data_IF_202236515496
#
_entry.id   IF_202236515496
#
_cell.length_a   1.000
_cell.length_b   1.000
_cell.length_c   1.000
_cell.angle_alpha   90.00
_cell.angle_beta   90.00
_cell.angle_gamma   90.00
#
_symmetry.space_group_name_H-M   'P 1'
#
loop_
_entity.id
_entity.type
_entity.pdbx_description
1 polymer ?
#
# COMPACT_ATOMS: atom_id res chain seq x y z
N UNK A 1 -9.18 -15.15 -2.47
CA UNK A 1 -8.09 -14.20 -1.79
C UNK A 1 -8.13 -12.67 -1.33
N UNK A 2 -7.99 -12.34 -0.84
CA UNK A 2 -7.96 -10.97 0.21
C UNK A 2 -7.09 -9.79 -0.06
N UNK A 3 -7.69 -8.62 -0.96
CA UNK A 3 -6.85 -7.37 -1.02
C UNK A 3 -7.46 -6.32 -0.08
N UNK A 4 -6.17 -5.50 -0.04
CA UNK A 4 -5.63 -4.01 0.28
C UNK A 4 -5.86 -3.32 -0.53
N UNK A 5 -6.07 -2.71 -0.16
CA UNK A 5 -5.43 -1.08 -1.52
C UNK A 5 -5.59 -0.07 -0.60
N UNK A 6 -4.34 0.69 -0.54
CA UNK A 6 -4.14 2.33 0.00
C UNK A 6 -4.38 3.20 -1.45
N UNK A 7 -5.50 3.70 -1.00
CA UNK A 7 -5.70 5.37 -1.57
C UNK A 7 -4.89 6.10 -1.06
N UNK A 8 -4.37 7.29 -1.85
CA UNK A 8 -4.01 8.65 -1.38
C UNK A 8 -5.17 9.50 -1.72
N UNK A 9 -4.55 11.12 -2.09
CA UNK A 9 -4.97 12.14 -2.76
C UNK A 9 -5.01 11.91 -4.05
N UNK A 10 -4.03 11.36 -4.97
CA UNK A 10 -3.62 11.61 -6.57
C UNK A 10 -4.99 10.48 -7.02
N UNK A 11 -4.42 8.77 -6.16
CA UNK A 11 -5.72 7.90 -6.64
C UNK A 11 -6.72 7.65 -5.23
N UNK A 12 -7.97 8.27 -5.29
CA UNK A 12 -8.52 8.22 -4.30
C UNK A 12 -9.33 6.93 -4.49
N UNK A 13 -10.10 6.83 -2.96
CA UNK A 13 -10.97 5.48 -2.78
C UNK A 13 -11.59 5.25 -3.73
N UNK A 14 -12.63 5.98 -4.65
CA UNK A 14 -13.60 6.20 -5.53
C UNK A 14 -12.61 5.78 -7.25
N UNK A 15 -11.68 6.08 -7.09
CA UNK A 15 -10.83 5.44 -8.38
C UNK A 15 -9.65 4.12 -8.49
N UNK A 16 -9.40 3.80 -6.89
CA UNK A 16 -9.34 2.83 -6.61
C UNK A 16 -10.21 1.99 -6.63
N UNK A 17 -11.53 1.78 -6.00
CA UNK A 17 -12.63 1.07 -6.50
C UNK A 17 -12.94 0.92 -7.50
N UNK A 18 -12.95 1.81 -8.51
CA UNK A 18 -13.28 1.48 -10.01
C UNK A 18 -12.47 0.29 -10.59
N UNK A 19 -10.89 0.74 -10.28
CA UNK A 19 -9.66 0.18 -10.96
C UNK A 19 -9.97 -1.18 -10.61
N UNK A 20 -10.02 -1.56 -9.20
CA UNK A 20 -9.89 -2.75 -8.31
C UNK A 20 -11.30 -3.54 -9.31
N UNK A 21 -12.32 -3.77 -10.09
CA UNK A 21 -13.87 -3.86 -10.19
C UNK A 21 -13.34 -5.39 -10.51
N UNK A 22 -12.29 -5.37 -11.71
CA UNK A 22 -12.28 -6.42 -12.43
C UNK A 22 -11.66 -7.67 -11.13
N UNK A 23 -11.07 -7.19 -10.37
CA UNK A 23 -10.76 -8.38 -8.92
C UNK A 23 -11.83 -8.63 -8.55
N UNK A 24 -13.00 -8.24 -7.98
CA UNK A 24 -14.02 -8.61 -7.40
C UNK A 24 -14.78 -9.27 -8.16
N UNK A 25 -14.80 -9.13 -9.39
CA UNK A 25 -15.41 -9.88 -10.72
C UNK A 25 -15.25 -11.00 -10.41
N UNK A 26 -13.41 -11.23 -10.19
CA UNK A 26 -13.14 -12.50 -10.02
C UNK A 26 -13.20 -13.04 -8.63
N UNK A 27 -14.04 -12.89 -7.98
CA UNK A 27 -14.19 -13.32 -6.62
C UNK A 27 -13.00 -13.16 -5.68
N UNK A 28 -12.27 -12.15 -5.57
CA UNK A 28 -11.22 -11.43 -4.83
C UNK A 28 -11.98 -10.36 -4.22
N UNK A 29 -12.02 -10.41 -2.89
CA UNK A 29 -12.00 -9.66 -1.53
C UNK A 29 -11.67 -8.18 -1.76
N UNK A 30 -11.97 -7.16 -1.97
CA UNK A 30 -11.52 -6.07 -1.98
C UNK A 30 -11.49 -5.13 -1.08
N UNK A 31 -10.76 -4.84 -0.17
CA UNK A 31 -10.95 -3.44 0.91
C UNK A 31 -10.22 -2.42 0.58
N UNK A 32 -10.42 -0.87 0.48
CA UNK A 32 -9.81 0.20 0.34
C UNK A 32 -9.74 1.16 1.21
N UNK A 33 -8.60 1.40 1.70
CA UNK A 33 -8.22 2.35 3.15
C UNK A 33 -7.88 3.34 2.53
N UNK A 34 -7.71 4.64 3.24
CA UNK A 34 -6.98 5.36 2.50
C UNK A 34 -5.91 6.48 3.29
N UNK A 35 -4.46 6.60 3.23
CA UNK A 35 -3.40 6.93 3.19
C UNK A 35 -3.41 8.85 3.61
N UNK A 36 -4.52 9.08 4.42
CA UNK A 36 -4.74 10.65 4.39
C UNK A 36 -3.85 11.68 5.02
N UNK A 37 -3.78 12.74 3.84
CA UNK A 37 -2.96 14.07 4.12
C UNK A 37 -3.63 15.49 3.95
N UNK A 38 -3.03 16.05 4.87
CA UNK A 38 -3.71 17.31 4.90
C UNK A 38 -3.99 18.12 3.57
N UNK A 39 -2.96 18.01 2.94
CA UNK A 39 -2.57 18.64 1.79
C UNK A 39 -1.77 17.64 0.28
N UNK A 40 -1.96 17.80 -0.49
CA UNK A 40 -1.34 17.90 -1.68
C UNK A 40 0.44 17.86 -1.35
N UNK A 41 0.54 18.84 -1.01
CA UNK A 41 2.12 19.16 -0.66
C UNK A 41 2.25 17.99 0.54
N UNK A 42 1.82 17.62 1.39
CA UNK A 42 1.99 16.92 2.55
C UNK A 42 2.55 15.77 2.09
N UNK A 43 1.48 15.12 1.48
CA UNK A 43 1.63 13.65 0.64
C UNK A 43 3.13 13.77 -0.29
N UNK A 44 3.15 14.77 -1.11
CA UNK A 44 4.59 15.00 -1.60
C UNK A 44 5.93 14.96 -1.24
N UNK A 45 6.24 15.55 0.30
CA UNK A 45 7.00 15.76 1.15
C UNK A 45 7.52 13.99 1.99
N UNK A 46 6.22 13.47 2.15
CA UNK A 46 6.10 12.32 2.12
C UNK A 46 6.93 11.07 1.29
N UNK A 47 6.34 11.39 0.46
CA UNK A 47 6.78 10.17 -1.35
C UNK A 47 8.23 10.91 -1.83
N UNK A 48 8.23 12.26 -1.28
CA UNK A 48 9.80 12.16 -1.66
C UNK A 48 10.70 12.35 -0.80
N UNK A 49 10.99 11.99 0.53
CA UNK A 49 11.22 11.15 1.72
C UNK A 49 11.48 9.19 1.07
N UNK A 50 10.07 9.01 1.02
CA UNK A 50 10.49 7.69 0.57
C UNK A 50 10.99 7.43 -0.64
N UNK A 51 11.35 8.29 -1.79
CA UNK A 51 12.67 8.13 -2.70
C UNK A 51 13.84 8.45 -2.11
N UNK A 52 14.05 9.45 -1.48
CA UNK A 52 15.56 9.70 -1.06
C UNK A 52 15.98 8.71 0.00
N UNK A 53 15.17 8.44 0.88
CA UNK A 53 15.48 7.87 2.11
C UNK A 53 15.53 6.39 2.28
N UNK A 54 14.16 5.46 1.54
CA UNK A 54 14.07 4.79 1.12
C UNK A 54 12.17 4.51 2.28
N UNK A 55 11.79 3.03 1.49
CA UNK A 55 10.29 2.87 2.24
C UNK A 55 10.26 2.89 3.99
N UNK A 56 11.66 2.45 4.34
CA UNK A 56 11.63 2.76 6.02
C UNK A 56 11.62 4.04 6.71
N UNK A 57 11.10 5.34 6.02
CA UNK A 57 11.82 7.18 6.32
C UNK A 57 10.46 7.14 6.43
N UNK A 58 8.89 6.61 6.07
CA UNK A 58 7.77 7.22 6.35
C UNK A 58 7.11 5.99 7.17
N UNK A 59 6.40 6.05 8.35
CA UNK A 59 5.41 5.05 9.16
C UNK A 59 3.88 5.35 8.50
N UNK A 60 3.06 4.13 8.06
CA UNK A 60 1.23 4.45 8.21
C UNK A 60 1.60 4.21 9.05
N UNK A 61 0.24 5.32 9.07
CA UNK A 61 -1.18 4.99 10.69
C UNK A 61 -1.11 3.88 11.08
N UNK A 62 -1.28 3.13 12.40
CA UNK A 62 -1.60 1.93 12.63
C UNK A 62 -2.93 1.69 12.02
N UNK A 63 -3.81 2.67 12.24
CA UNK A 63 -5.28 2.35 11.73
C UNK A 63 -5.52 1.83 10.27
N UNK A 64 -4.64 1.89 9.31
CA UNK A 64 -4.90 1.26 7.76
C UNK A 64 -3.91 -0.26 7.83
N UNK A 65 -3.42 -0.55 9.35
CA UNK A 65 -2.93 -1.57 9.32
C UNK A 65 -3.45 -2.82 10.37
N UNK A 66 -4.58 -2.32 10.82
CA UNK A 66 -5.73 -3.03 11.83
C UNK A 66 -6.34 -4.50 10.47
N UNK A 67 -6.39 -5.18 11.62
CA UNK A 67 -7.34 -6.74 11.06
C UNK A 67 -6.52 -7.11 9.51
N UNK A 68 -5.49 -6.82 9.45
CA UNK A 68 -4.68 -7.49 8.17
C UNK A 68 -3.97 -8.71 7.57
N UNK A 69 -4.31 -9.22 9.25
CA UNK A 69 -3.50 -10.79 9.00
C UNK A 69 -4.45 -11.68 8.00
N UNK A 70 -5.18 -11.48 7.40
CA UNK A 70 -5.43 -12.13 6.04
C UNK A 70 -5.57 -11.53 4.50
N UNK A 71 -4.71 -10.52 5.08
CA UNK A 71 -4.60 -10.10 3.56
C UNK A 71 -3.82 -10.69 2.54
N UNK A 72 -3.58 -10.87 1.24
CA UNK A 72 -2.86 -12.01 0.61
C UNK A 72 -2.31 -11.06 -0.04
N UNK A 73 -2.91 -9.72 -0.61
CA UNK A 73 -2.88 -8.61 -1.68
C UNK A 73 -2.61 -7.39 -1.66
N UNK A 74 -1.93 -6.58 -1.12
CA UNK A 74 -1.68 -5.36 -1.45
C UNK A 74 -1.41 -4.35 -2.61
N UNK A 75 -2.37 -3.28 -2.58
CA UNK A 75 -2.04 -2.43 -3.71
C UNK A 75 -2.05 -1.56 -3.30
N UNK A 76 -0.70 -0.68 -3.70
CA UNK A 76 -0.06 1.03 -3.11
C UNK A 76 0.32 1.22 -4.17
N UNK A 77 0.39 3.40 -4.01
CA UNK A 77 0.90 3.89 -5.13
C UNK A 77 2.14 4.53 -4.61
N UNK A 78 1.99 5.59 -3.67
CA UNK A 78 2.89 6.56 -2.91
C UNK A 78 2.98 5.25 -1.16
N UNK A 79 1.96 4.70 -0.61
CA UNK A 79 2.33 4.30 0.56
C UNK A 79 3.55 3.38 1.19
N UNK A 80 4.20 4.02 1.78
CA UNK A 80 5.79 2.54 1.27
C UNK A 80 4.89 1.34 2.05
N UNK A 81 5.58 0.44 1.65
CA UNK A 81 5.89 -0.87 2.08
C UNK A 81 7.08 -1.53 3.15
N UNK A 82 6.94 -1.11 4.26
CA UNK A 82 8.30 -1.47 4.65
C UNK A 82 8.31 -2.29 5.88
N UNK A 83 9.02 -2.27 6.90
CA UNK A 83 9.70 -3.66 7.87
C UNK A 83 7.76 -3.89 8.49
N UNK A 84 7.46 -2.59 8.96
CA UNK A 84 6.20 -2.63 9.87
C UNK A 84 4.81 -2.66 9.27
N UNK A 85 5.24 -2.99 7.74
CA UNK A 85 3.62 -3.28 7.15
C UNK A 85 3.99 -4.61 7.07
N UNK A 86 4.60 -5.27 6.33
CA UNK A 86 5.13 -6.52 6.14
C UNK A 86 4.43 -7.28 7.29
N UNK A 87 5.32 -6.86 8.51
CA UNK A 87 4.63 -7.63 10.14
C UNK A 87 3.57 -7.70 10.35
N UNK A 88 2.71 -6.75 9.64
CA UNK A 88 1.08 -6.71 9.98
C UNK A 88 0.23 -7.26 8.71
N UNK A 89 0.94 -8.11 7.96
CA UNK A 89 0.34 -8.57 6.59
C UNK A 89 1.17 -9.88 6.58
N UNK A 90 1.16 -10.93 7.71
CA UNK A 90 1.85 -12.02 7.76
C UNK A 90 1.31 -13.05 6.81
N UNK A 91 0.49 -13.42 5.77
CA UNK A 91 -0.10 -14.03 4.69
C UNK A 91 0.20 -13.17 3.41
N UNK A 92 0.77 -11.92 3.34
CA UNK A 92 0.67 -11.17 1.92
C UNK A 92 1.84 -12.01 0.93
N UNK A 93 1.13 -12.43 -0.24
CA UNK A 93 1.89 -13.16 -1.37
C UNK A 93 2.13 -12.34 -2.45
N UNK A 94 1.40 -10.76 -3.11
CA UNK A 94 1.51 -10.36 -3.75
C UNK A 94 1.54 -9.12 -3.67
N UNK A 95 2.31 -7.68 -3.84
CA UNK A 95 2.08 -6.51 -3.75
C UNK A 95 2.37 -5.52 -5.11
N UNK A 96 1.55 -5.42 -5.76
CA UNK A 96 1.01 -4.18 -6.48
C UNK A 96 1.77 -2.65 -6.43
N UNK A 97 1.97 -2.40 -6.90
CA UNK A 97 2.63 -0.73 -7.43
C UNK A 97 1.94 -0.41 -8.20
N UNK A 98 1.18 1.29 -7.59
CA UNK A 98 0.61 1.60 -9.23
C UNK A 98 0.94 2.94 -9.65
N UNK A 99 2.81 2.56 -9.63
CA UNK A 99 3.73 4.01 -10.38
C UNK A 99 4.42 3.18 -10.94
N UNK A 100 5.36 4.15 -11.93
CA UNK A 100 7.03 3.66 -12.51
C UNK A 100 7.64 3.39 -11.93
N UNK A 101 8.21 2.71 -10.71
CA UNK A 101 8.91 2.57 -9.86
C UNK A 101 8.64 1.84 -8.26
N UNK A 102 9.77 1.50 -7.52
CA UNK A 102 9.37 0.56 -6.85
C UNK A 102 9.92 0.74 -5.36
N UNK A 103 10.55 2.22 -5.31
CA UNK A 103 11.61 2.80 -4.16
C UNK A 103 10.51 3.25 -3.11
N UNK A 104 9.29 3.08 -2.80
CA UNK A 104 8.24 2.84 -1.55
C UNK A 104 8.30 1.24 -1.62
N UNK A 105 8.45 0.04 -1.96
CA UNK A 105 8.61 -0.96 -0.81
C UNK A 105 10.03 -1.35 -0.93
N UNK A 106 10.18 -1.98 0.11
CA UNK A 106 11.34 -2.29 1.27
C UNK A 106 11.82 -3.97 0.96
N UNK A 107 12.91 -3.18 -0.76
CA UNK A 107 12.66 -4.97 -1.70
C UNK A 107 13.60 -6.17 -0.88
N UNK A 108 14.46 -5.28 0.08
CA UNK A 108 15.45 -6.58 0.74
C UNK A 108 14.12 -7.68 1.63
N UNK A 109 13.16 -6.80 2.62
CA UNK A 109 12.75 -7.05 3.08
C UNK A 109 11.37 -8.19 2.43
N UNK A 110 10.86 -7.80 1.65
CA UNK A 110 10.82 -8.48 0.17
C UNK A 110 10.78 -9.69 0.17
N UNK A 111 12.03 -9.96 -0.86
CA UNK A 111 12.96 -10.91 -0.96
C UNK A 111 12.87 -11.93 0.16
N UNK A 112 13.34 -11.62 1.42
CA UNK A 112 13.35 -13.04 1.98
C UNK A 112 12.24 -13.26 2.66
N UNK A 113 11.23 -12.67 2.70
CA UNK A 113 10.02 -13.04 2.61
C UNK A 113 9.54 -14.47 1.43
N UNK A 114 9.66 -14.28 0.27
CA UNK A 114 9.43 -14.84 -0.25
C UNK A 114 8.61 -14.31 -1.50
#
# INVERSE_FOLDING_TARGET
MKCLAIADLFINAAMMESGLKALRDNGIEVEVREWSHDSVEKLQEDNLRVEQEGAEAVALPEALLQGTDDIDILITQFAPVNTAVFDKLPKLKYVGVLRGGVENVNLQVANARG
#
